data_IF_988668176641
#
_entry.id   IF_988668176641
#
_cell.length_a   1.000
_cell.length_b   1.000
_cell.length_c   1.000
_cell.angle_alpha   90.00
_cell.angle_beta   90.00
_cell.angle_gamma   90.00
#
_symmetry.space_group_name_H-M   'P 1'
#
loop_
_entity.id
_entity.type
_entity.pdbx_description
1 polymer ?
#
# COMPACT_ATOMS: atom_id res chain seq x y z
N UNK A 1 -16.42 -14.30 49.27
CA UNK A 1 -15.96 -14.53 47.78
C UNK A 1 -17.09 -14.11 46.60
N UNK A 2 -17.89 -14.43 46.40
CA UNK A 2 -19.13 -14.54 45.48
C UNK A 2 -19.12 -12.60 44.97
N UNK A 3 -19.50 -11.94 46.59
CA UNK A 3 -19.73 -10.56 45.97
C UNK A 3 -18.34 -9.72 45.36
N UNK A 4 -17.23 -10.40 45.65
CA UNK A 4 -15.80 -10.03 45.17
C UNK A 4 -16.03 -10.17 43.38
N UNK A 5 -15.94 -11.48 43.42
CA UNK A 5 -16.05 -12.14 41.74
C UNK A 5 -17.39 -11.25 41.23
N UNK A 6 -18.66 -10.95 41.78
CA UNK A 6 -20.01 -10.25 40.98
C UNK A 6 -19.54 -8.61 40.40
N UNK A 7 -18.84 -8.58 41.85
CA UNK A 7 -18.19 -6.80 41.58
C UNK A 7 -17.08 -6.40 40.33
N UNK A 8 -16.42 -7.48 40.56
CA UNK A 8 -15.32 -7.29 39.52
C UNK A 8 -15.75 -7.40 38.01
N UNK A 9 -16.88 -8.63 37.36
CA UNK A 9 -17.85 -8.60 36.56
C UNK A 9 -18.58 -7.40 35.88
N UNK A 10 -19.20 -7.04 37.10
CA UNK A 10 -19.83 -5.50 36.45
C UNK A 10 -19.10 -4.36 36.16
N UNK A 11 -18.08 -3.89 36.96
CA UNK A 11 -16.50 -3.53 36.84
C UNK A 11 -15.81 -3.82 34.96
N UNK A 12 -15.68 -4.85 34.98
CA UNK A 12 -15.29 -5.50 33.53
C UNK A 12 -16.23 -5.35 32.40
N UNK A 13 -17.54 -5.44 32.54
CA UNK A 13 -18.96 -5.29 31.48
C UNK A 13 -18.88 -3.54 31.53
N UNK A 14 -18.94 -2.72 32.78
CA UNK A 14 -19.02 -1.44 32.30
C UNK A 14 -17.73 -0.98 31.53
N UNK A 15 -16.23 -1.76 31.60
CA UNK A 15 -15.16 -0.63 31.12
C UNK A 15 -15.56 -1.08 29.53
N UNK A 16 -15.94 -2.64 29.01
CA UNK A 16 -16.71 -2.71 27.80
C UNK A 16 -17.19 -1.93 26.90
N UNK A 17 -18.11 -1.29 27.93
CA UNK A 17 -19.27 -0.72 27.32
C UNK A 17 -18.44 0.60 27.13
N UNK A 18 -17.70 1.04 27.65
CA UNK A 18 -17.42 2.48 27.68
C UNK A 18 -15.61 2.36 26.61
N UNK A 19 -15.04 1.53 26.16
CA UNK A 19 -14.47 1.76 25.39
C UNK A 19 -14.40 1.02 24.09
N UNK A 20 -13.92 1.75 23.02
CA UNK A 20 -13.89 1.43 21.81
C UNK A 20 -12.63 0.64 20.83
N UNK A 21 -12.03 0.02 19.98
CA UNK A 21 -11.44 0.37 19.02
C UNK A 21 -10.89 0.98 17.72
N UNK A 22 -10.08 1.84 17.57
CA UNK A 22 -9.93 2.29 16.50
C UNK A 22 -8.84 1.88 15.87
N UNK A 23 -8.63 2.11 14.54
CA UNK A 23 -6.96 2.03 13.90
C UNK A 23 -6.21 2.98 14.20
N UNK A 24 -4.91 2.91 14.87
CA UNK A 24 -3.46 3.49 14.60
C UNK A 24 -2.31 2.78 14.12
N UNK A 25 -2.04 2.80 12.63
CA UNK A 25 -0.81 2.16 12.34
C UNK A 25 0.86 2.62 12.63
N UNK A 26 0.53 3.72 13.71
CA UNK A 26 1.76 4.28 14.44
C UNK A 26 2.18 3.44 15.55
N UNK A 27 0.68 2.69 15.69
CA UNK A 27 1.10 1.82 17.28
C UNK A 27 1.46 0.48 17.20
N UNK A 28 1.93 -0.19 17.94
CA UNK A 28 2.82 -1.04 17.35
C UNK A 28 1.58 -2.45 17.06
N UNK A 29 0.08 -2.21 17.44
CA UNK A 29 -0.78 -2.95 17.11
C UNK A 29 -1.68 -2.85 16.04
N UNK A 30 -1.62 -1.79 15.44
CA UNK A 30 -2.34 -1.27 14.75
C UNK A 30 -3.30 -0.68 15.12
N UNK A 31 -3.63 -0.73 16.26
CA UNK A 31 -4.89 0.04 16.52
C UNK A 31 -4.72 0.74 18.14
N UNK A 32 -5.94 1.37 18.67
CA UNK A 32 -5.52 1.73 19.99
C UNK A 32 -7.36 1.70 20.30
N UNK A 33 -7.22 1.66 21.41
CA UNK A 33 -8.47 1.79 22.95
C UNK A 33 -8.60 3.19 23.17
N UNK A 34 -9.97 3.23 22.58
CA UNK A 34 -10.57 5.16 22.85
C UNK A 34 -11.94 4.90 23.62
N UNK A 35 -11.48 5.97 24.25
CA UNK A 35 -13.40 6.11 25.32
C UNK A 35 -14.06 6.30 24.11
N UNK A 36 -15.77 6.37 24.56
CA UNK A 36 -17.07 6.37 23.39
C UNK A 36 -17.05 7.86 23.12
N UNK A 37 -15.78 8.75 23.94
CA UNK A 37 -16.60 10.77 23.07
C UNK A 37 -14.87 10.14 22.11
N UNK A 38 -13.86 9.84 21.96
CA UNK A 38 -13.16 9.42 21.42
C UNK A 38 -13.61 9.10 20.45
N UNK A 39 -13.95 8.08 20.09
CA UNK A 39 -15.11 7.17 19.51
C UNK A 39 -16.04 7.36 18.66
N UNK A 40 -16.94 8.68 18.63
CA UNK A 40 -17.45 9.60 18.69
C UNK A 40 -17.17 10.43 17.50
N UNK A 41 -15.88 11.23 17.99
CA UNK A 41 -15.05 12.06 17.38
C UNK A 41 -14.46 11.43 16.58
N UNK A 42 -13.90 10.07 16.56
CA UNK A 42 -13.06 9.38 15.09
C UNK A 42 -14.23 8.68 14.08
N UNK A 43 -15.88 8.79 14.47
CA UNK A 43 -17.18 8.72 13.72
C UNK A 43 -17.11 10.24 12.67
N UNK A 44 -16.77 10.63 13.32
CA UNK A 44 -17.08 12.48 13.00
C UNK A 44 -15.77 12.86 11.72
N UNK A 45 -14.92 11.98 11.68
CA UNK A 45 -13.39 12.15 11.05
C UNK A 45 -12.54 12.81 11.35
N UNK A 46 -12.35 12.69 12.93
CA UNK A 46 -11.39 13.21 13.25
C UNK A 46 -10.10 12.11 13.27
N UNK A 47 -8.83 12.84 13.14
CA UNK A 47 -7.69 12.29 13.45
C UNK A 47 -7.68 12.59 14.84
N UNK A 48 -7.67 11.59 16.06
CA UNK A 48 -7.82 11.37 17.34
C UNK A 48 -6.08 11.93 17.95
N UNK A 49 -5.16 11.82 16.87
CA UNK A 49 -3.91 11.81 17.25
C UNK A 49 -3.77 13.56 17.62
N UNK A 50 -4.34 14.00 16.90
CA UNK A 50 -4.09 15.63 16.75
C UNK A 50 -5.71 16.45 16.80
N UNK A 51 -6.58 15.44 17.79
CA UNK A 51 -7.77 16.51 18.03
C UNK A 51 -8.17 17.24 16.54
N UNK A 52 -8.76 16.76 15.46
CA UNK A 52 -9.17 17.74 14.43
C UNK A 52 -9.23 17.15 13.43
N UNK A 53 -9.98 17.19 12.60
CA UNK A 53 -10.53 17.23 11.22
C UNK A 53 -9.72 17.44 10.06
N UNK A 54 -8.79 16.35 9.83
CA UNK A 54 -7.88 16.59 7.82
C UNK A 54 -8.69 17.39 7.15
N UNK A 55 -7.66 18.33 6.31
CA UNK A 55 -8.74 18.36 4.93
C UNK A 55 -8.25 17.43 3.90
N UNK A 56 -8.88 17.58 2.88
CA UNK A 56 -8.19 16.54 1.69
C UNK A 56 -6.44 15.64 1.31
N UNK A 57 -6.80 17.11 1.09
CA UNK A 57 -5.22 17.54 0.66
C UNK A 57 -4.15 17.23 1.41
N UNK A 58 -4.32 17.71 2.69
CA UNK A 58 -2.99 16.98 3.91
C UNK A 58 -3.22 15.20 3.79
N UNK A 59 -4.23 15.21 3.88
CA UNK A 59 -4.62 13.57 3.87
C UNK A 59 -4.00 12.30 2.90
N UNK A 60 -4.08 13.15 1.50
CA UNK A 60 -3.30 12.90 0.30
C UNK A 60 -1.75 13.01 0.19
N UNK A 61 -1.48 14.15 0.79
CA UNK A 61 0.20 14.08 1.02
C UNK A 61 0.55 13.32 2.07
N UNK A 62 -0.06 13.45 3.07
CA UNK A 62 0.21 11.89 4.27
C UNK A 62 0.34 10.68 3.61
N UNK A 63 -1.06 10.30 2.84
CA UNK A 63 -0.60 8.82 2.38
C UNK A 63 0.14 8.87 1.42
N UNK A 64 0.34 9.32 0.29
CA UNK A 64 1.21 9.19 -0.45
C UNK A 64 2.61 9.13 0.25
N UNK A 65 3.30 9.49 1.15
CA UNK A 65 4.16 9.75 1.71
C UNK A 65 4.54 8.55 2.70
N UNK A 66 3.25 8.05 3.48
CA UNK A 66 3.51 7.08 4.30
C UNK A 66 3.02 5.60 3.68
N UNK A 67 2.75 5.73 2.43
CA UNK A 67 2.77 4.25 1.45
C UNK A 67 4.28 4.45 1.49
N UNK A 68 5.08 4.96 1.00
CA UNK A 68 6.65 4.77 0.64
C UNK A 68 7.56 4.49 1.78
N UNK A 69 7.10 5.22 2.85
CA UNK A 69 7.66 4.04 4.08
C UNK A 69 6.93 3.07 4.55
N UNK A 70 6.24 2.66 4.34
CA UNK A 70 5.10 2.10 4.98
C UNK A 70 5.97 0.62 3.57
N UNK A 71 5.71 0.93 2.53
CA UNK A 71 6.44 0.20 1.86
C UNK A 71 8.10 -0.43 1.94
N UNK A 72 8.80 0.82 2.40
CA UNK A 72 10.42 0.95 2.76
C UNK A 72 10.25 -0.18 4.34
N UNK A 73 10.11 0.26 5.32
CA UNK A 73 9.50 -0.27 6.63
C UNK A 73 9.33 -1.79 6.35
N UNK A 74 8.38 -2.23 5.73
CA UNK A 74 8.18 -3.85 5.15
C UNK A 74 9.38 -4.38 4.18
N UNK A 75 9.46 -3.63 3.53
CA UNK A 75 10.73 -4.54 2.64
C UNK A 75 11.99 -4.85 3.56
N UNK A 76 12.29 -3.58 4.81
CA UNK A 76 13.55 -3.77 5.57
C UNK A 76 13.12 -4.64 6.45
N UNK A 77 12.10 -5.23 7.18
CA UNK A 77 11.74 -6.03 8.24
C UNK A 77 11.71 -7.72 7.80
N UNK A 78 12.59 -8.25 8.37
CA UNK A 78 12.83 -9.93 7.86
C UNK A 78 12.30 -10.61 8.64
N UNK A 79 10.77 -10.82 7.80
CA UNK A 79 10.06 -12.14 8.75
C UNK A 79 10.09 -13.59 7.91
N UNK A 80 10.70 -14.16 9.20
CA UNK A 80 10.70 -15.73 9.32
C UNK A 80 9.73 -16.63 9.02
N UNK A 81 9.88 -17.76 8.44
CA UNK A 81 8.36 -18.65 8.25
C UNK A 81 8.77 -19.52 10.03
N UNK A 82 7.74 -20.03 10.59
CA UNK A 82 8.00 -21.41 11.40
C UNK A 82 6.83 -22.12 10.68
N UNK A 83 6.54 -23.37 10.63
CA UNK A 83 5.79 -23.81 9.98
C UNK A 83 4.26 -24.56 10.82
N UNK A 84 4.12 -23.39 11.83
CA UNK A 84 3.40 -24.01 12.73
C UNK A 84 2.57 -22.78 13.17
N UNK A 85 1.98 -21.52 12.32
CA UNK A 85 0.96 -20.91 12.33
C UNK A 85 0.79 -20.61 11.24
N UNK A 86 -1.18 -20.28 11.05
CA UNK A 86 -1.76 -20.10 9.67
C UNK A 86 -1.44 -18.73 9.22
N UNK A 87 -0.63 -18.08 9.53
CA UNK A 87 -0.05 -16.78 9.06
C UNK A 87 0.47 -16.72 8.04
N UNK A 88 0.19 -16.82 6.68
CA UNK A 88 1.21 -16.72 5.30
C UNK A 88 1.91 -15.35 5.55
N UNK A 89 3.30 -15.74 5.32
CA UNK A 89 4.18 -14.66 5.42
C UNK A 89 5.42 -14.90 4.94
N UNK A 90 5.61 -14.95 3.48
CA UNK A 90 6.77 -15.36 3.04
C UNK A 90 8.16 -13.85 3.34
N UNK A 91 9.06 -14.70 3.51
CA UNK A 91 10.49 -14.40 3.82
C UNK A 91 10.94 -13.43 2.69
N UNK A 92 10.28 -12.58 1.84
CA UNK A 92 10.78 -11.75 0.58
C UNK A 92 11.33 -10.82 0.54
N UNK A 93 11.91 -10.15 1.51
CA UNK A 93 12.34 -9.19 1.93
C UNK A 93 13.59 -8.44 2.55
N UNK A 94 14.13 -7.59 1.88
CA UNK A 94 15.47 -7.07 1.83
C UNK A 94 16.14 -6.89 3.22
N UNK A 95 16.54 -8.32 3.90
CA UNK A 95 16.79 -9.13 5.24
C UNK A 95 18.72 -8.24 5.25
N UNK A 96 18.87 -7.55 3.90
CA UNK A 96 20.15 -7.66 3.79
C UNK A 96 20.54 -5.99 3.31
N UNK A 97 20.59 -5.15 4.38
CA UNK A 97 20.54 -3.48 4.36
C UNK A 97 20.38 -2.89 2.96
N UNK A 98 21.33 -3.44 2.18
CA UNK A 98 21.49 -3.10 0.95
C UNK A 98 21.18 -3.28 -0.25
N UNK A 99 19.89 -4.32 -0.19
CA UNK A 99 19.36 -4.72 -1.51
C UNK A 99 17.73 -4.01 -1.99
N UNK A 100 17.37 -3.11 -1.06
CA UNK A 100 15.72 -2.29 -1.38
C UNK A 100 16.35 -0.81 -1.55
N UNK A 101 15.84 -0.10 -2.43
CA UNK A 101 16.25 1.53 -2.57
C UNK A 101 15.08 2.17 -3.39
N UNK A 102 14.52 3.73 -2.88
CA UNK A 102 14.17 4.09 -3.63
C UNK A 102 15.42 5.02 -4.94
N UNK A 103 14.39 5.51 -5.80
CA UNK A 103 15.54 6.04 -6.69
C UNK A 103 14.35 7.22 -7.50
N UNK A 104 14.81 8.57 -7.65
CA UNK A 104 14.21 10.04 -8.29
C UNK A 104 15.10 9.17 -9.89
N UNK A 105 13.46 9.57 -10.50
CA UNK A 105 13.96 10.06 -12.43
C UNK A 105 13.71 11.33 -12.78
N UNK A 106 14.11 12.22 -13.79
CA UNK A 106 13.66 12.92 -14.35
C UNK A 106 12.82 13.08 -15.26
N UNK A 107 12.16 11.88 -15.81
CA UNK A 107 10.87 11.67 -16.62
C UNK A 107 9.47 12.02 -15.71
N UNK A 108 8.88 12.90 -16.71
CA UNK A 108 7.44 12.90 -15.68
C UNK A 108 6.36 12.07 -16.19
N UNK A 109 6.45 11.68 -17.10
CA UNK A 109 5.12 11.08 -17.99
C UNK A 109 5.13 9.79 -17.81
N UNK A 110 4.38 8.95 -19.15
CA UNK A 110 4.34 7.57 -19.82
C UNK A 110 5.39 7.37 -21.10
N UNK A 111 5.14 8.63 -21.59
CA UNK A 111 5.78 9.08 -23.23
C UNK A 111 7.13 9.46 -22.89
N UNK A 112 7.23 10.15 -21.87
CA UNK A 112 9.07 9.81 -21.58
C UNK A 112 10.09 8.69 -21.53
N UNK A 113 8.73 8.27 -20.28
CA UNK A 113 9.39 6.79 -20.10
C UNK A 113 9.72 5.54 -20.91
N UNK A 114 8.62 5.84 -22.01
CA UNK A 114 8.06 4.72 -23.10
C UNK A 114 9.47 5.10 -24.24
N UNK A 115 9.86 6.52 -24.58
CA UNK A 115 10.90 7.48 -24.98
C UNK A 115 12.11 6.65 -24.57
N UNK A 116 12.17 6.80 -23.14
CA UNK A 116 13.41 5.95 -22.62
C UNK A 116 14.13 4.76 -22.94
N UNK A 117 13.02 4.02 -22.71
CA UNK A 117 12.60 2.44 -22.77
C UNK A 117 13.12 2.29 -24.25
N UNK A 118 12.77 2.67 -24.94
CA UNK A 118 12.98 2.39 -26.89
C UNK A 118 14.50 2.78 -27.44
N UNK A 119 15.16 3.79 -26.47
CA UNK A 119 16.46 4.34 -26.92
C UNK A 119 17.49 3.50 -26.01
N UNK A 120 16.60 2.67 -25.16
CA UNK A 120 17.48 1.85 -24.50
C UNK A 120 17.41 0.21 -24.40
N UNK A 121 16.86 -0.44 -25.49
CA UNK A 121 16.33 -1.84 -25.62
C UNK A 121 16.94 -2.49 -25.64
N UNK A 122 18.79 -2.42 -25.19
CA UNK A 122 19.52 -3.10 -25.27
C UNK A 122 20.44 -3.24 -23.81
N UNK A 123 20.07 -2.23 -23.06
CA UNK A 123 20.45 -1.68 -21.54
C UNK A 123 19.45 -2.88 -20.10
N UNK A 124 20.33 -3.51 -19.80
CA UNK A 124 19.17 -4.46 -18.18
C UNK A 124 19.15 -3.55 -17.51
N UNK A 125 17.72 -3.99 -16.72
CA UNK A 125 16.98 -3.08 -15.58
C UNK A 125 17.70 -2.48 -14.80
N UNK A 126 18.92 -3.31 -14.21
CA UNK A 126 19.85 -3.15 -13.59
C UNK A 126 20.62 -1.28 -13.97
N UNK A 127 21.22 -1.44 -15.14
CA UNK A 127 22.08 -0.60 -16.18
C UNK A 127 20.84 0.67 -16.17
N UNK A 128 19.67 0.38 -16.29
CA UNK A 128 18.71 1.29 -16.29
C UNK A 128 18.63 2.22 -15.22
N UNK A 129 18.36 1.49 -14.20
CA UNK A 129 18.26 2.14 -12.72
C UNK A 129 19.59 2.62 -12.27
N UNK A 130 20.70 2.37 -12.59
CA UNK A 130 22.04 2.94 -12.31
C UNK A 130 22.08 4.18 -13.23
N UNK A 131 22.15 4.36 -14.43
CA UNK A 131 22.26 4.93 -15.47
C UNK A 131 21.55 6.33 -15.18
N UNK A 132 19.99 5.76 -14.90
CA UNK A 132 18.80 6.87 -14.92
C UNK A 132 18.63 7.46 -13.77
N UNK A 133 18.40 6.46 -12.45
CA UNK A 133 18.16 6.59 -11.08
C UNK A 133 18.84 7.59 -10.68
N UNK A 134 18.34 8.29 -9.77
CA UNK A 134 18.78 9.07 -8.74
C UNK A 134 18.28 8.38 -7.20
N UNK A 135 19.49 7.78 -6.43
CA UNK A 135 19.39 7.28 -4.97
C UNK A 135 18.62 8.10 -4.76
N UNK A 136 17.37 7.73 -3.39
CA UNK A 136 17.03 8.52 -2.76
C UNK A 136 16.57 8.21 -1.75
N UNK A 137 16.84 8.72 -0.04
CA UNK A 137 15.96 8.98 0.80
C UNK A 137 14.59 9.47 0.82
N UNK A 138 13.50 8.93 1.08
CA UNK A 138 11.96 8.80 1.04
C UNK A 138 11.55 9.74 1.58
N UNK A 139 12.04 9.47 3.23
CA UNK A 139 12.04 9.97 3.92
C UNK A 139 11.88 11.56 4.48
N UNK A 140 13.26 12.09 3.73
CA UNK A 140 13.81 13.29 3.47
C UNK A 140 13.43 13.99 2.44
N UNK A 141 13.13 12.89 1.04
CA UNK A 141 13.02 13.85 -0.28
C UNK A 141 11.65 14.55 -0.10
N UNK A 142 11.48 16.11 -0.88
CA UNK A 142 10.96 16.86 -1.66
C UNK A 142 10.74 16.09 -2.35
N UNK A 143 9.11 15.41 -2.30
CA UNK A 143 8.47 14.68 -3.94
C UNK A 143 7.46 15.31 -4.12
N UNK A 144 7.01 16.00 -3.71
CA UNK A 144 5.22 16.98 -3.76
C UNK A 144 6.18 17.94 -4.39
N UNK A 145 5.08 18.72 -5.69
CA UNK A 145 5.29 20.11 -5.92
C UNK A 145 3.85 20.45 -4.91
N UNK A 146 3.88 22.40 -4.84
CA UNK A 146 3.19 23.66 -4.25
C UNK A 146 1.80 22.32 -4.15
N UNK A 147 1.31 21.71 -5.25
CA UNK A 147 0.13 21.41 -4.91
C UNK A 147 -0.27 20.34 -4.54
N UNK A 148 0.83 19.57 -3.89
CA UNK A 148 0.82 18.47 -3.48
C UNK A 148 0.41 17.31 -4.48
N UNK A 149 0.68 17.31 -5.57
CA UNK A 149 1.36 15.78 -6.39
C UNK A 149 2.38 15.77 -6.48
N UNK A 150 2.51 14.61 -6.62
CA UNK A 150 3.87 13.89 -7.11
C UNK A 150 4.56 14.61 -8.07
N UNK A 151 5.85 15.42 -8.18
CA UNK A 151 6.84 16.12 -8.62
C UNK A 151 8.07 15.42 -9.55
N UNK A 152 7.91 14.26 -9.55
CA UNK A 152 8.83 13.59 -10.06
C UNK A 152 8.76 12.21 -10.08
N UNK A 153 9.13 11.03 -10.84
CA UNK A 153 9.16 10.03 -10.86
C UNK A 153 10.20 9.03 -9.97
N UNK A 154 9.20 8.06 -9.44
CA UNK A 154 9.46 7.27 -8.31
C UNK A 154 9.96 5.83 -8.49
N UNK A 155 11.11 5.41 -8.31
CA UNK A 155 11.63 3.74 -8.57
C UNK A 155 11.42 3.36 -7.15
N UNK A 156 11.09 2.12 -6.73
CA UNK A 156 11.45 1.24 -5.95
C UNK A 156 11.80 0.25 -6.29
N UNK A 157 13.05 -0.35 -5.77
CA UNK A 157 14.24 -1.89 -6.42
C UNK A 157 13.85 -2.66 -5.46
N UNK A 158 13.57 -3.96 -5.67
CA UNK A 158 14.14 -4.92 -4.64
C UNK A 158 15.26 -5.64 -5.58
N UNK A 159 16.86 -5.74 -4.96
CA UNK A 159 17.33 -5.93 -6.19
C UNK A 159 17.83 -7.80 -5.65
N UNK A 160 17.45 -8.36 -4.69
CA UNK A 160 17.46 -9.61 -4.37
C UNK A 160 15.99 -10.48 -5.07
N UNK A 161 15.35 -10.18 -5.83
CA UNK A 161 14.15 -10.47 -6.44
C UNK A 161 13.99 -9.84 -7.85
N UNK A 162 15.04 -9.06 -8.10
CA UNK A 162 14.85 -8.21 -9.33
C UNK A 162 13.19 -7.90 -9.67
N UNK A 163 12.55 -7.11 -8.89
CA UNK A 163 11.57 -6.43 -8.86
C UNK A 163 11.45 -5.24 -8.84
N UNK A 164 11.02 -4.22 -9.70
CA UNK A 164 11.02 -2.67 -9.80
C UNK A 164 9.60 -2.16 -10.00
N UNK A 165 9.01 -1.66 -9.26
CA UNK A 165 7.82 -0.63 -9.01
C UNK A 165 8.08 0.78 -9.37
N UNK A 166 7.80 1.20 -10.43
CA UNK A 166 7.86 2.75 -10.90
C UNK A 166 6.74 3.77 -11.12
N UNK A 167 6.47 4.39 -9.94
CA UNK A 167 5.36 5.69 -9.90
C UNK A 167 6.03 6.57 -10.43
N UNK A 168 4.98 7.53 -11.48
CA UNK A 168 4.87 8.59 -12.24
C UNK A 168 4.48 9.71 -11.62
N UNK A 169 4.45 10.78 -11.77
CA UNK A 169 4.01 11.87 -10.88
C UNK A 169 2.40 11.99 -11.16
N UNK A 170 1.78 11.50 -11.63
CA UNK A 170 0.00 11.54 -11.94
C UNK A 170 -0.49 9.80 -11.50
N UNK A 171 0.36 9.17 -10.36
CA UNK A 171 0.28 7.38 -10.22
C UNK A 171 -0.57 7.54 -8.84
N UNK A 172 -1.01 9.10 -8.36
CA UNK A 172 -1.79 9.08 -6.93
C UNK A 172 -2.84 9.54 -7.47
N UNK A 173 -3.68 9.42 -6.94
CA UNK A 173 -5.42 10.10 -6.75
C UNK A 173 -5.98 9.73 -5.20
N UNK A 174 -6.48 10.94 -4.51
CA UNK A 174 -7.35 10.91 -3.88
C UNK A 174 -8.86 10.58 -3.81
N UNK A 175 -9.90 9.38 -3.62
CA UNK A 175 -10.39 9.27 -3.86
C UNK A 175 -11.65 9.04 -2.68
N UNK A 176 -13.09 9.88 -2.86
CA UNK A 176 -13.81 9.24 -2.02
C UNK A 176 -14.33 8.13 -2.11
N UNK A 177 -15.68 7.27 -0.75
CA UNK A 177 -15.81 6.26 -0.82
C UNK A 177 -16.50 6.07 -2.26
N UNK A 178 -17.52 7.03 -2.95
CA UNK A 178 -18.50 7.03 -3.42
C UNK A 178 -17.50 6.99 -5.33
N UNK A 179 -16.75 7.79 -5.35
CA UNK A 179 -15.75 7.92 -6.40
C UNK A 179 -15.12 6.25 -6.70
N UNK A 180 -14.52 5.66 -5.54
CA UNK A 180 -14.09 4.85 -5.49
C UNK A 180 -14.80 3.57 -6.44
N UNK A 181 -16.13 3.26 -5.28
CA UNK A 181 -17.12 2.15 -6.16
C UNK A 181 -17.08 2.58 -7.75
N UNK A 182 -17.67 3.54 -8.27
CA UNK A 182 -17.96 4.34 -9.53
C UNK A 182 -16.98 3.76 -10.31
N UNK A 183 -15.76 3.45 -9.59
CA UNK A 183 -14.34 3.42 -10.60
C UNK A 183 -14.05 2.15 -10.58
N UNK A 184 -14.73 1.30 -9.63
CA UNK A 184 -14.51 -0.16 -9.57
C UNK A 184 -15.23 -0.97 -10.49
N UNK A 185 -16.20 -0.48 -11.64
CA UNK A 185 -17.38 -1.44 -12.51
C UNK A 185 -16.58 -2.21 -13.44
N UNK A 186 -15.05 -1.63 -13.06
CA UNK A 186 -14.01 -2.82 -13.92
C UNK A 186 -13.92 -4.13 -13.11
N UNK A 187 -14.34 -4.28 -11.31
CA UNK A 187 -14.10 -5.28 -10.47
C UNK A 187 -15.20 -6.22 -10.16
N UNK A 188 -16.60 -5.49 -10.81
CA UNK A 188 -17.52 -6.16 -10.85
C UNK A 188 -17.57 -7.48 -11.94
N UNK A 189 -17.23 -7.79 -12.50
CA UNK A 189 -17.45 -8.79 -13.65
C UNK A 189 -15.93 -10.09 -12.68
N UNK A 190 -15.19 -10.20 -11.65
CA UNK A 190 -15.00 -10.94 -10.83
C UNK A 190 -15.02 -11.18 -9.15
N UNK A 191 -15.88 -12.48 -9.48
CA UNK A 191 -16.80 -12.88 -8.07
C UNK A 191 -15.81 -13.01 -6.98
N UNK A 192 -14.63 -13.28 -6.78
CA UNK A 192 -14.08 -13.41 -5.60
C UNK A 192 -13.26 -11.98 -5.24
N UNK A 193 -13.68 -11.22 -5.47
CA UNK A 193 -13.13 -9.65 -4.62
C UNK A 193 -14.48 -9.04 -4.28
N UNK A 194 -14.42 -9.24 -3.21
CA UNK A 194 -15.20 -8.46 -2.00
C UNK A 194 -14.44 -7.66 -1.62
N UNK A 195 -14.48 -6.12 -1.52
CA UNK A 195 -14.95 -5.33 -1.13
C UNK A 195 -14.75 -5.08 0.07
N UNK A 196 -13.70 -5.46 1.21
CA UNK A 196 -14.29 -5.64 2.82
C UNK A 196 -14.74 -4.65 3.62
N UNK A 197 -16.73 -4.49 3.86
CA UNK A 197 -17.42 -4.26 4.80
C UNK A 197 -17.14 -3.03 5.62
N UNK A 198 -15.76 -3.54 6.18
CA UNK A 198 -15.38 -2.61 7.46
C UNK A 198 -14.81 -1.43 6.86
N UNK A 199 -15.06 -0.86 5.43
CA UNK A 199 -14.16 -0.10 5.36
C UNK A 199 -14.57 1.79 5.05
N UNK A 200 -16.21 1.73 5.22
CA UNK A 200 -16.72 2.54 5.37
C UNK A 200 -16.74 3.69 6.80
N UNK A 201 -16.41 2.72 7.81
CA UNK A 201 -16.38 3.91 9.35
C UNK A 201 -14.62 3.60 9.39
N UNK A 202 -13.76 2.95 9.07
CA UNK A 202 -12.60 2.88 9.26
C UNK A 202 -11.56 4.43 7.84
N UNK A 203 -11.96 4.32 7.02
CA UNK A 203 -11.80 5.28 5.93
C UNK A 203 -12.92 6.29 5.48
N UNK A 204 -12.43 7.78 5.14
CA UNK A 204 -12.95 8.46 4.25
C UNK A 204 -12.89 8.57 3.07
N UNK A 205 -11.57 8.24 2.91
CA UNK A 205 -10.82 8.27 1.74
C UNK A 205 -9.65 7.25 1.51
N UNK A 206 -9.62 7.15 -0.03
CA UNK A 206 -8.94 5.83 -0.80
C UNK A 206 -7.72 6.44 -1.82
N UNK A 207 -6.02 5.73 -1.11
CA UNK A 207 -5.21 6.51 -1.87
C UNK A 207 -5.29 5.74 -3.38
N UNK A 208 -5.50 6.02 -4.46
CA UNK A 208 -5.79 5.45 -5.66
C UNK A 208 -4.27 5.22 -6.32
N UNK A 209 -3.69 3.72 -6.68
CA UNK A 209 -2.16 3.88 -6.88
C UNK A 209 -2.30 3.37 -8.52
N UNK A 210 -1.25 3.77 -9.29
CA UNK A 210 -1.07 3.38 -10.89
C UNK A 210 0.27 3.28 -11.00
N UNK A 211 0.98 2.20 -10.94
CA UNK A 211 2.31 1.90 -11.44
C UNK A 211 2.52 0.76 -12.41
N UNK A 212 4.23 1.03 -13.16
CA UNK A 212 4.74 0.43 -13.32
C UNK A 212 5.46 -0.73 -12.53
N UNK A 213 5.07 -2.00 -12.88
CA UNK A 213 5.62 -3.24 -12.19
C UNK A 213 6.50 -3.98 -13.00
N UNK A 214 7.91 -4.15 -13.26
CA UNK A 214 8.74 -4.52 -14.09
C UNK A 214 9.39 -6.17 -13.02
N UNK A 215 9.02 -7.37 -13.55
CA UNK A 215 9.79 -8.41 -13.32
C UNK A 215 10.71 -9.15 -14.19
N UNK A 216 11.66 -9.57 -13.71
CA UNK A 216 13.02 -10.41 -14.78
C UNK A 216 12.65 -11.68 -13.83
N UNK A 217 11.36 -12.03 -14.87
CA UNK A 217 10.72 -13.49 -14.53
C UNK A 217 12.23 -14.33 -15.66
N UNK A 218 12.16 -15.47 -15.35
CA UNK A 218 12.85 -16.02 -16.18
C UNK A 218 12.41 -16.67 -17.60
N UNK A 219 12.76 -16.93 -18.29
CA UNK A 219 12.01 -17.10 -19.86
C UNK A 219 10.98 -18.04 -19.94
N UNK A 220 10.87 -18.91 -18.93
CA UNK A 220 9.59 -19.62 -19.32
C UNK A 220 8.52 -19.66 -18.51
N UNK A 221 8.54 -18.63 -17.49
CA UNK A 221 7.19 -18.88 -16.34
C UNK A 221 6.15 -18.13 -17.18
N UNK A 222 5.55 -17.52 -17.89
CA UNK A 222 4.70 -16.25 -18.88
C UNK A 222 4.56 -15.99 -20.25
N UNK A 223 3.95 -17.58 -20.64
CA UNK A 223 3.58 -17.89 -21.61
C UNK A 223 1.70 -18.03 -21.81
N UNK A 224 1.46 -17.93 -20.45
CA UNK A 224 0.22 -18.13 -20.37
C UNK A 224 -1.03 -17.08 -19.94
N UNK A 225 -0.43 -15.69 -19.62
CA UNK A 225 -1.14 -14.40 -19.13
C UNK A 225 -0.37 -13.39 -19.65
N UNK A 226 -0.85 -13.41 -21.24
CA UNK A 226 -0.98 -11.90 -21.21
C UNK A 226 -1.80 -12.17 -23.43
N UNK A 227 -2.88 -11.36 -23.31
CA UNK A 227 -3.25 -11.00 -24.54
C UNK A 227 -2.99 -9.72 -24.99
N UNK A 228 -1.93 -9.75 -26.18
CA UNK A 228 -1.03 -8.37 -26.74
C UNK A 228 -2.44 -7.37 -27.61
N UNK A 229 -1.88 -6.40 -26.12
CA UNK A 229 -2.09 -5.21 -26.96
C UNK A 229 -1.63 -4.40 -25.34
N UNK A 230 -0.74 -3.19 -25.57
CA UNK A 230 -0.55 -2.15 -24.68
C UNK A 230 0.35 -2.86 -23.50
N UNK A 231 1.61 -2.23 -23.57
CA UNK A 231 2.79 -2.10 -22.74
C UNK A 231 3.96 -2.24 -23.09
N UNK A 232 5.48 -1.53 -23.60
CA UNK A 232 6.94 -1.82 -23.94
C UNK A 232 7.23 -2.99 -23.36
N UNK A 233 7.49 -3.66 -23.89
CA UNK A 233 8.57 -5.38 -23.43
C UNK A 233 7.42 -6.27 -22.74
N UNK A 234 7.64 -7.58 -22.95
CA UNK A 234 6.65 -8.25 -22.15
C UNK A 234 6.68 -8.58 -21.31
N UNK A 235 7.25 -8.00 -20.33
CA UNK A 235 7.67 -8.17 -18.78
C UNK A 235 7.01 -6.93 -17.94
N UNK A 236 6.63 -5.99 -18.37
CA UNK A 236 5.82 -4.32 -17.55
C UNK A 236 4.25 -5.01 -17.40
N UNK A 237 3.65 -4.70 -16.28
CA UNK A 237 2.26 -4.34 -16.01
C UNK A 237 2.00 -3.05 -15.45
N UNK A 238 1.17 -2.31 -16.01
CA UNK A 238 0.36 -1.08 -15.40
C UNK A 238 -0.49 -2.09 -14.51
N UNK A 239 -0.46 -1.56 -12.65
CA UNK A 239 -0.92 -1.66 -12.01
C UNK A 239 -2.00 -1.02 -11.11
N UNK A 240 -3.16 -1.09 -10.69
CA UNK A 240 -3.63 -0.35 -10.56
C UNK A 240 -4.74 -0.58 -8.98
N UNK A 241 -4.51 -0.14 -7.85
CA UNK A 241 -4.51 -0.31 -6.13
C UNK A 241 -5.58 0.68 -5.54
N UNK A 242 -6.49 0.21 -4.69
CA UNK A 242 -7.16 1.42 -4.02
C UNK A 242 -7.28 1.08 -2.69
N UNK A 243 -6.15 1.64 -1.95
CA UNK A 243 -5.67 1.45 -0.39
C UNK A 243 -6.79 2.60 0.44
N UNK A 244 -7.03 2.10 1.49
CA UNK A 244 -7.98 2.65 2.62
C UNK A 244 -7.10 3.28 3.71
N UNK A 245 -7.01 4.79 3.56
CA UNK A 245 -6.35 5.91 4.04
C UNK A 245 -7.22 5.93 5.29
N UNK A 246 -6.38 6.07 6.64
CA UNK A 246 -6.96 6.51 7.87
C UNK A 246 -7.70 7.94 8.17
N UNK A 247 -8.09 8.47 8.87
CA UNK A 247 -8.75 9.68 9.65
C UNK A 247 -7.45 10.77 9.62
N UNK A 248 -6.08 9.99 10.00
CA UNK A 248 -5.17 10.48 9.70
C UNK A 248 -3.74 10.43 8.97
N UNK A 249 -4.37 9.86 7.86
CA UNK A 249 -3.83 10.08 6.64
C UNK A 249 -2.43 8.71 7.02
N UNK A 250 -2.97 7.74 7.63
CA UNK A 250 -1.89 6.43 7.63
C UNK A 250 -2.39 5.72 6.48
N UNK A 251 -1.41 4.64 5.97
CA UNK A 251 -2.06 3.40 5.29
C UNK A 251 -1.52 2.28 6.19
N UNK A 252 -2.00 1.00 6.31
CA UNK A 252 -1.68 -0.17 6.65
C UNK A 252 -1.14 -0.97 5.37
N UNK A 253 -0.13 -1.85 5.64
CA UNK A 253 0.75 -2.28 5.16
C UNK A 253 -0.29 -3.81 4.40
N UNK A 254 -1.06 -4.41 5.32
CA UNK A 254 -2.27 -5.63 5.28
C UNK A 254 -2.92 -4.91 3.87
N UNK A 255 -3.51 -3.66 3.65
CA UNK A 255 -4.29 -3.10 3.18
C UNK A 255 -3.68 -3.45 1.68
N UNK A 256 -2.44 -2.86 1.88
CA UNK A 256 -2.03 -3.29 0.25
C UNK A 256 -1.68 -4.75 0.13
N UNK A 257 -1.33 -5.57 0.66
CA UNK A 257 -0.86 -6.93 0.60
C UNK A 257 -2.39 -8.14 0.62
N UNK A 258 -3.23 -7.46 0.86
CA UNK A 258 -4.74 -7.72 0.74
C UNK A 258 -5.44 -7.65 -0.76
N UNK A 259 -5.06 -6.76 -1.50
CA UNK A 259 -5.43 -6.64 -2.66
C UNK A 259 -4.09 -7.21 -3.74
N UNK A 260 -2.64 -7.80 -3.30
CA UNK A 260 -1.89 -8.62 -4.09
C UNK A 260 -1.90 -9.58 -3.83
N UNK A 261 -2.42 -10.48 -3.12
CA UNK A 261 -2.52 -11.92 -2.94
C UNK A 261 -4.00 -12.55 -3.54
N UNK A 262 -4.68 -12.03 -3.41
CA UNK A 262 -6.02 -12.70 -4.29
C UNK A 262 -5.86 -12.81 -5.60
N UNK A 263 -4.39 -12.93 -6.06
CA UNK A 263 -3.96 -12.68 -7.43
C UNK A 263 -3.10 -13.87 -7.69
N UNK A 264 -3.03 -14.46 -7.13
CA UNK A 264 -2.77 -15.91 -6.93
C UNK A 264 -3.33 -16.87 -7.12
N UNK A 265 -3.58 -17.69 -8.11
CA UNK A 265 -4.16 -18.67 -8.15
C UNK A 265 -3.33 -20.05 -7.18
N UNK A 266 -3.40 -19.59 -6.49
CA UNK A 266 -3.24 -21.58 -5.55
C UNK A 266 -5.27 -21.68 -4.82
N UNK A 267 -5.34 -22.19 -5.75
CA UNK A 267 -6.31 -22.81 -4.87
C UNK A 267 -5.55 -24.55 -4.79
N UNK A 268 -5.12 -24.75 -3.91
CA UNK A 268 -4.81 -25.89 -2.94
C UNK A 268 -6.05 -26.45 -2.87
N UNK A 269 -6.97 -26.78 -3.54
CA UNK A 269 -7.97 -28.01 -3.92
C UNK A 269 -7.56 -29.07 -3.66
N UNK A 270 -7.57 -29.41 -2.60
CA UNK A 270 -7.08 -30.90 -1.84
C UNK A 270 -7.34 -31.74 -2.69
N UNK A 271 -6.73 -32.39 -3.75
CA UNK A 271 -6.65 -34.10 -4.12
C UNK A 271 -5.72 -34.23 -3.61
#
# INVERSE_FOLDING_TARGET
MKKIIFSLIIILISCILFIRIVPDYSSKFGYKIVSLNDYKKYKHGYCLKEDRVLGKEEIFKRAVKNYFLVIKKDAENPKYWNGMQEEYYYSYRCSDGDSCFFYKFDFTNLDDYNKLMKTIYKISKTDFIEQYGKKTDIKNAKIFDENGNLKVSIGFNNRKYNYFYLYLPKSFEILSWDDMKKSNTLFENNPTRKIPSITNEYSRYYLRLKYIYTYDLMPNFIKHYIKKDIYSTENDMLIIENIPVTKCGDINIRDIYFQRFEHTPYSFDGV
#
